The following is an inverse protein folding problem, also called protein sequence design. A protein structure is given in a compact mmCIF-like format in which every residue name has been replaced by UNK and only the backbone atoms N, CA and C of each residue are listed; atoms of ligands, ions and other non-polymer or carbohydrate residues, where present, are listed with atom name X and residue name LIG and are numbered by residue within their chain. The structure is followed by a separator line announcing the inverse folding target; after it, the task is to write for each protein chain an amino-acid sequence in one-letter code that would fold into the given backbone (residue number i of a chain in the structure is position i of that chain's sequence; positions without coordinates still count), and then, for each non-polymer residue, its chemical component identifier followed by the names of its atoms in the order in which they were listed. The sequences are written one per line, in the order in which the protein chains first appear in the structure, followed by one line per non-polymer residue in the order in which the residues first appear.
data_IF_607432483242
#
_entry.id   IF_607432483242
#
_cell.length_a   1.000
_cell.length_b   1.000
_cell.length_c   1.000
_cell.angle_alpha   90.00
_cell.angle_beta   90.00
_cell.angle_gamma   90.00
#
_symmetry.space_group_name_H-M   'P 1'
#
loop_
_entity.id
_entity.type
_entity.pdbx_description
1 polymer ?
#
# COMPACT_ATOMS: atom_id res chain seq x y z
N UNK A 1 56.40 40.65 -32.42
CA UNK A 1 55.62 41.75 -32.56
C UNK A 1 54.48 41.43 -31.61
N UNK A 2 53.94 41.04 -30.65
CA UNK A 2 53.77 41.65 -29.49
C UNK A 2 51.60 41.54 -29.91
N UNK A 3 50.34 41.44 -29.19
CA UNK A 3 50.66 40.82 -27.88
C UNK A 3 48.81 40.85 -27.71
N UNK A 4 48.59 40.07 -26.82
CA UNK A 4 46.62 39.92 -26.58
C UNK A 4 46.05 39.11 -27.08
N UNK A 5 45.84 38.18 -26.65
CA UNK A 5 44.73 37.31 -25.41
C UNK A 5 43.74 38.43 -25.07
N UNK A 6 42.55 37.78 -24.84
CA UNK A 6 42.00 37.47 -23.93
C UNK A 6 40.25 36.99 -24.06
N UNK A 7 39.71 35.66 -23.19
CA UNK A 7 39.05 35.92 -23.33
C UNK A 7 37.39 35.42 -23.37
N UNK A 8 36.81 34.24 -24.31
CA UNK A 8 35.57 33.91 -24.37
C UNK A 8 35.41 33.57 -23.40
N UNK A 9 34.38 33.66 -22.15
CA UNK A 9 33.68 32.98 -20.98
C UNK A 9 32.70 32.26 -21.74
N UNK A 10 32.65 31.75 -21.53
CA UNK A 10 31.06 30.80 -22.00
C UNK A 10 30.69 31.09 -20.51
N UNK A 11 29.36 31.86 -20.45
CA UNK A 11 27.94 32.19 -19.58
C UNK A 11 27.23 30.76 -20.10
N UNK A 12 27.42 29.72 -19.49
CA UNK A 12 26.76 28.39 -18.98
C UNK A 12 25.60 29.14 -17.96
N UNK A 13 24.45 29.32 -18.48
CA UNK A 13 23.37 29.63 -17.83
C UNK A 13 23.62 28.69 -16.32
N UNK A 14 24.30 28.61 -15.43
CA UNK A 14 23.55 27.85 -14.01
C UNK A 14 22.10 28.29 -13.93
N UNK A 15 21.05 27.02 -14.76
CA UNK A 15 20.13 27.07 -13.97
C UNK A 15 20.23 26.35 -12.18
N UNK A 16 19.48 27.69 -11.69
CA UNK A 16 19.81 28.13 -10.18
C UNK A 16 18.73 26.37 -9.58
N UNK A 17 19.35 25.63 -9.06
CA UNK A 17 18.89 24.60 -7.97
C UNK A 17 18.13 25.76 -6.66
N UNK A 18 17.25 26.33 -7.18
CA UNK A 18 16.68 27.08 -5.90
C UNK A 18 16.13 25.62 -5.11
N UNK A 19 16.31 25.58 -4.31
CA UNK A 19 15.75 24.35 -3.47
C UNK A 19 13.75 24.51 -4.21
N UNK A 20 13.38 23.50 -4.74
CA UNK A 20 12.25 23.01 -4.81
C UNK A 20 11.45 22.66 -3.29
N UNK A 21 10.30 24.04 -2.88
CA UNK A 21 9.50 23.44 -1.87
C UNK A 21 8.74 22.52 -2.11
N UNK A 22 8.85 21.74 -0.99
CA UNK A 22 8.42 20.28 -0.60
C UNK A 22 7.28 20.47 -1.53
N UNK A 23 6.25 19.93 -1.88
CA UNK A 23 4.94 20.11 -2.42
C UNK A 23 3.93 19.82 -1.30
N UNK A 24 2.45 20.74 -1.31
CA UNK A 24 2.30 20.86 -0.53
C UNK A 24 1.39 19.75 0.70
N UNK A 25 1.37 18.72 -0.32
CA UNK A 25 0.83 17.08 0.47
C UNK A 25 1.86 15.91 0.14
N UNK A 26 2.96 16.46 0.36
CA UNK A 26 3.84 15.38 0.40
C UNK A 26 3.81 14.28 0.48
N UNK A 27 3.26 13.99 2.16
CA UNK A 27 3.25 13.03 2.99
C UNK A 27 1.98 12.33 2.20
N UNK A 28 1.37 12.95 1.32
CA UNK A 28 0.31 11.92 1.26
C UNK A 28 1.01 11.42 -0.77
N UNK A 29 1.28 11.90 -1.21
CA UNK A 29 2.32 11.31 -2.40
C UNK A 29 3.34 10.63 -1.56
N UNK A 30 4.18 10.51 -0.97
CA UNK A 30 5.36 9.00 -0.59
C UNK A 30 4.18 8.13 0.31
N UNK A 31 3.67 8.15 0.30
CA UNK A 31 2.25 7.39 0.98
C UNK A 31 1.67 6.17 -0.44
N UNK A 32 1.56 7.32 -1.30
CA UNK A 32 0.72 6.59 -2.53
C UNK A 32 1.76 6.35 -3.20
N UNK A 33 3.37 6.56 -3.59
CA UNK A 33 4.63 5.54 -3.90
C UNK A 33 4.89 5.13 -3.06
N UNK A 34 4.49 5.03 -1.87
CA UNK A 34 4.62 3.58 -0.86
C UNK A 34 3.48 2.45 -1.16
N UNK A 35 2.86 2.67 -1.64
CA UNK A 35 1.39 1.56 -2.02
C UNK A 35 1.66 1.00 -2.77
N UNK A 36 1.96 2.17 -4.58
CA UNK A 36 2.47 2.04 -5.39
C UNK A 36 3.88 0.40 -5.61
N UNK A 37 4.83 0.70 -4.61
CA UNK A 37 5.89 0.05 -4.55
C UNK A 37 5.69 -1.62 -4.16
N UNK A 38 4.14 -1.21 -2.94
CA UNK A 38 4.13 -3.13 -2.28
C UNK A 38 2.33 -3.32 -3.01
N UNK A 39 2.18 -3.06 -4.55
CA UNK A 39 1.37 -3.29 -5.08
C UNK A 39 1.65 -5.19 -5.08
N UNK A 40 0.51 -5.89 -5.05
CA UNK A 40 0.94 -7.19 -5.99
C UNK A 40 1.38 -7.70 -7.00
N UNK A 41 2.42 -8.82 -7.25
CA UNK A 41 3.22 -9.26 -7.88
C UNK A 41 2.12 -9.31 -9.20
N UNK A 42 1.15 -10.20 -8.92
CA UNK A 42 -0.21 -10.32 -9.92
C UNK A 42 -0.84 -9.05 -10.47
N UNK A 43 -0.68 -8.00 -10.10
CA UNK A 43 -1.59 -6.56 -10.43
C UNK A 43 -1.07 -6.64 -11.57
N UNK A 44 -1.75 -6.35 -13.01
CA UNK A 44 -1.49 -6.13 -14.22
C UNK A 44 -0.57 -4.94 -14.13
N UNK A 45 0.25 -5.25 -15.37
CA UNK A 45 1.05 -3.85 -15.74
C UNK A 45 0.81 -2.28 -15.76
N UNK A 46 -0.61 -2.95 -16.87
CA UNK A 46 -1.49 -1.14 -17.14
C UNK A 46 -1.71 -0.57 -16.45
N UNK A 47 -2.35 -0.86 -14.86
CA UNK A 47 -2.47 -0.37 -13.98
C UNK A 47 -1.27 0.20 -12.98
N UNK A 48 -0.14 -0.92 -12.66
CA UNK A 48 0.97 -0.59 -12.01
C UNK A 48 1.61 0.67 -13.05
N UNK A 49 1.98 0.87 -14.27
CA UNK A 49 1.96 1.88 -14.78
C UNK A 49 1.15 3.22 -14.68
N UNK A 50 -0.32 2.83 -15.18
CA UNK A 50 -0.94 4.14 -14.49
C UNK A 50 -1.21 4.36 -13.53
N UNK A 51 -0.74 3.83 -11.90
CA UNK A 51 -1.09 4.60 -10.71
C UNK A 51 0.48 5.26 -10.88
N UNK A 52 1.73 4.71 -11.04
CA UNK A 52 2.98 5.21 -11.10
C UNK A 52 2.83 6.90 -11.97
N UNK A 53 2.44 6.90 -13.44
CA UNK A 53 2.33 8.31 -13.64
C UNK A 53 1.69 9.13 -13.37
N UNK A 54 0.09 8.71 -12.85
CA UNK A 54 -0.21 9.28 -11.88
C UNK A 54 0.19 10.11 -10.72
N UNK A 55 0.69 9.12 -9.96
CA UNK A 55 1.81 9.83 -9.13
C UNK A 55 2.62 11.15 -9.46
N UNK A 56 3.51 10.63 -10.88
CA UNK A 56 3.96 11.32 -11.64
C UNK A 56 3.38 12.56 -12.07
N UNK A 57 2.55 12.95 -12.37
CA UNK A 57 1.81 13.61 -12.44
C UNK A 57 1.30 14.68 -11.74
N UNK A 58 0.80 14.05 -10.37
CA UNK A 58 0.43 14.41 -9.14
C UNK A 58 1.66 15.49 -8.41
N UNK A 59 2.91 14.60 -8.29
CA UNK A 59 4.18 15.61 -7.92
C UNK A 59 4.18 16.49 -8.57
N UNK A 60 3.87 16.71 -9.73
CA UNK A 60 4.46 18.45 -10.88
C UNK A 60 3.24 19.30 -10.37
N UNK A 61 2.43 18.98 -9.71
CA UNK A 61 1.22 19.76 -9.53
C UNK A 61 0.79 20.17 -8.16
N UNK A 62 1.67 21.25 -7.68
CA UNK A 62 1.46 21.83 -6.58
C UNK A 62 0.42 22.68 -6.15
N UNK A 63 -0.65 23.26 -7.54
CA UNK A 63 -2.04 23.77 -7.16
C UNK A 63 -3.16 22.30 -7.25
N UNK A 64 -2.89 21.43 -6.95
CA UNK A 64 -4.22 20.41 -6.80
C UNK A 64 -4.48 20.44 -5.18
N UNK A 65 -5.46 20.37 -4.76
CA UNK A 65 -6.08 20.35 -3.57
C UNK A 65 -6.16 18.88 -3.30
N UNK A 66 -6.62 18.43 -1.82
CA UNK A 66 -6.12 16.89 -1.20
C UNK A 66 -7.78 16.53 -1.73
N UNK A 67 -8.72 16.48 -1.49
CA UNK A 67 -9.83 15.82 -2.15
C UNK A 67 -9.31 15.58 -3.67
N UNK A 68 -8.85 16.17 -4.47
CA UNK A 68 -8.27 15.49 -5.67
C UNK A 68 -7.31 14.36 -6.09
N UNK A 69 -6.33 14.78 -4.82
CA UNK A 69 -5.76 13.86 -4.34
C UNK A 69 -6.02 12.44 -3.85
N UNK A 70 -6.96 12.86 -3.12
CA UNK A 70 -7.47 11.37 -2.73
C UNK A 70 -8.42 10.38 -3.27
N UNK A 71 -8.99 11.48 -4.09
CA UNK A 71 -10.32 10.84 -5.56
C UNK A 71 -9.17 9.97 -6.89
N UNK A 72 -7.93 10.03 -6.36
CA UNK A 72 -7.29 9.98 -7.68
C UNK A 72 -6.47 8.25 -6.88
N UNK A 73 -6.36 8.69 -5.55
CA UNK A 73 -5.74 6.99 -4.69
C UNK A 73 -6.75 6.50 -4.43
N UNK A 74 -8.16 6.65 -4.07
CA UNK A 74 -9.46 6.18 -4.22
C UNK A 74 -9.57 5.24 -5.63
N UNK A 75 -9.16 6.54 -6.69
CA UNK A 75 -9.48 5.25 -8.20
C UNK A 75 -8.33 4.10 -8.42
N UNK A 76 -7.17 4.40 -7.86
CA UNK A 76 -6.31 3.34 -7.93
C UNK A 76 -6.94 1.94 -7.45
N UNK A 77 -6.90 2.98 -5.29
CA UNK A 77 -7.08 1.47 -5.12
C UNK A 77 -8.39 0.74 -4.89
N UNK A 78 -9.28 1.09 -6.07
CA UNK A 78 -10.65 0.49 -6.41
C UNK A 78 -10.28 -0.68 -7.57
N UNK A 79 -9.35 -0.24 -8.09
CA UNK A 79 -8.60 -1.31 -9.54
C UNK A 79 -7.93 -2.20 -8.89
N UNK A 80 -6.97 -2.24 -7.84
CA UNK A 80 -6.02 -2.60 -7.57
C UNK A 80 -6.44 -3.90 -6.73
N UNK A 81 -7.49 -3.48 -5.94
CA UNK A 81 -8.63 -4.03 -4.35
C UNK A 81 -8.79 -5.61 -4.99
N UNK A 82 -9.26 -6.28 -6.15
CA UNK A 82 -9.87 -7.85 -6.60
C UNK A 82 -8.47 -8.33 -6.74
N UNK A 83 -7.07 -7.44 -7.20
CA UNK A 83 -6.25 -8.47 -7.14
C UNK A 83 -5.37 -9.05 -6.27
N UNK A 84 -5.58 -7.63 -4.97
CA UNK A 84 -5.09 -7.67 -3.99
C UNK A 84 -5.33 -8.98 -2.71
N UNK A 85 -6.77 -8.50 -3.00
CA UNK A 85 -7.79 -9.89 -2.35
C UNK A 85 -7.51 -11.32 -2.56
N UNK A 86 -7.84 -11.10 -3.97
CA UNK A 86 -7.40 -12.56 -4.16
C UNK A 86 -6.00 -13.13 -4.42
N UNK A 87 -5.41 -12.33 -4.25
CA UNK A 87 -3.80 -12.51 -4.06
C UNK A 87 -3.74 -13.20 -2.52
N UNK A 88 -3.38 -12.29 -1.77
CA UNK A 88 -3.59 -12.70 -0.23
C UNK A 88 -5.17 -13.81 0.41
N UNK A 89 -6.08 -13.91 -0.33
CA UNK A 89 -6.92 -15.14 -0.31
C UNK A 89 -5.89 -16.76 -0.56
N UNK A 90 -5.78 -16.69 -1.75
CA UNK A 90 -4.70 -17.68 -2.48
C UNK A 90 -3.20 -17.93 -1.47
N UNK A 91 -2.70 -17.19 -0.92
CA UNK A 91 -1.53 -17.12 -0.31
C UNK A 91 -1.32 -17.21 1.23
N UNK A 92 -2.25 -16.72 2.06
CA UNK A 92 -2.24 -16.31 3.29
C UNK A 92 -1.97 -17.88 4.26
N UNK A 93 -2.19 -18.64 3.74
CA UNK A 93 -2.15 -20.01 4.46
C UNK A 93 -0.60 -20.79 4.47
N UNK A 94 0.18 -20.00 3.52
CA UNK A 94 1.39 -20.56 3.34
C UNK A 94 2.67 -19.54 3.16
N UNK A 95 1.95 -18.33 2.66
CA UNK A 95 3.48 -17.40 2.65
C UNK A 95 3.81 -17.21 3.81
N UNK A 96 3.72 -16.69 5.34
CA UNK A 96 4.42 -16.92 6.42
C UNK A 96 5.36 -18.21 6.93
N UNK A 97 4.69 -19.39 6.63
CA UNK A 97 5.44 -20.17 6.69
C UNK A 97 6.65 -20.27 6.16
N UNK A 98 6.00 -20.20 4.37
CA UNK A 98 7.15 -20.31 3.53
C UNK A 98 8.47 -19.59 3.61
N UNK A 99 8.10 -18.16 4.13
CA UNK A 99 8.78 -16.99 4.23
C UNK A 99 9.72 -17.56 5.70
N UNK A 100 9.31 -17.62 7.00
CA UNK A 100 10.51 -18.48 7.55
C UNK A 100 11.08 -19.34 7.50
N UNK A 101 10.55 -20.53 6.83
CA UNK A 101 11.68 -21.77 6.18
C UNK A 101 12.88 -20.94 5.69
N UNK A 102 12.38 -20.05 4.79
CA UNK A 102 13.72 -19.67 3.61
C UNK A 102 14.81 -18.98 4.47
N UNK A 103 14.38 -18.20 5.20
CA UNK A 103 15.39 -17.06 6.40
C UNK A 103 15.87 -18.08 7.36
N UNK A 104 15.76 -18.82 7.76
CA UNK A 104 15.95 -20.38 8.57
C UNK A 104 17.02 -20.66 7.88
N UNK A 105 16.57 -21.24 6.52
CA UNK A 105 17.47 -22.30 5.30
C UNK A 105 18.81 -21.14 5.13
N UNK A 106 18.60 -19.49 4.85
CA UNK A 106 20.09 -18.86 4.19
C UNK A 106 20.96 -18.66 5.84
N UNK A 107 20.25 -19.02 6.47
CA UNK A 107 21.61 -18.17 8.04
C UNK A 107 22.42 -19.55 8.10
N UNK A 108 23.40 -19.63 9.19
CA UNK A 108 24.30 -20.46 9.64
C UNK A 108 23.83 -21.03 10.82
N UNK A 109 23.89 -22.18 10.92
CA UNK A 109 23.59 -23.20 11.99
C UNK A 109 23.30 -22.53 13.34
N UNK A 110 24.22 -21.81 13.79
CA UNK A 110 24.42 -20.97 14.75
C UNK A 110 23.35 -20.00 14.87
N UNK A 111 23.11 -19.50 13.95
CA UNK A 111 22.37 -18.08 14.08
C UNK A 111 20.69 -18.51 13.93
N UNK A 112 20.79 -19.88 13.10
CA UNK A 112 19.42 -20.99 13.04
C UNK A 112 19.11 -21.46 14.43
N UNK A 113 20.39 -21.88 15.04
CA UNK A 113 19.77 -22.23 16.66
C UNK A 113 19.64 -21.50 17.93
N UNK A 114 19.90 -19.91 17.25
CA UNK A 114 19.04 -18.85 18.06
C UNK A 114 17.49 -18.39 17.70
N UNK A 115 17.28 -18.65 16.39
CA UNK A 115 16.18 -17.76 15.70
C UNK A 115 15.09 -19.15 15.47
N UNK A 116 15.47 -20.07 14.96
CA UNK A 116 14.03 -21.20 14.92
C UNK A 116 13.01 -21.25 15.83
N UNK A 117 13.77 -21.97 17.59
CA UNK A 117 12.89 -22.53 18.48
C UNK A 117 11.94 -21.21 18.59
N UNK A 118 11.84 -20.01 18.14
CA UNK A 118 10.61 -18.62 18.54
C UNK A 118 9.92 -18.86 17.22
N UNK A 119 10.46 -18.82 15.99
CA UNK A 119 9.56 -19.19 15.19
C UNK A 119 8.55 -20.16 15.32
N UNK A 120 9.04 -21.52 15.70
CA UNK A 120 8.31 -22.92 15.93
C UNK A 120 7.35 -22.46 17.00
N UNK A 121 7.37 -21.63 17.73
CA UNK A 121 6.60 -21.31 18.97
C UNK A 121 5.36 -20.12 18.32
N UNK A 122 5.54 -19.71 17.00
CA UNK A 122 4.87 -19.17 16.54
C UNK A 122 4.95 -17.59 16.86
N UNK A 123 6.16 -17.12 16.99
CA UNK A 123 6.86 -16.12 17.06
C UNK A 123 6.91 -15.69 15.66
N UNK A 124 6.48 -13.89 14.94
CA UNK A 124 6.67 -13.43 13.50
C UNK A 124 8.03 -12.87 13.66
N UNK A 125 8.42 -13.19 12.35
CA UNK A 125 9.42 -12.73 12.04
C UNK A 125 9.83 -11.12 12.44
N UNK A 126 9.03 -10.24 12.16
CA UNK A 126 8.92 -8.74 12.49
C UNK A 126 9.07 -8.46 14.39
N UNK A 127 8.41 -9.51 14.84
CA UNK A 127 8.43 -9.63 16.45
C UNK A 127 10.17 -9.97 16.49
N UNK A 128 10.56 -10.93 16.23
CA UNK A 128 11.89 -10.87 16.78
C UNK A 128 13.02 -10.39 16.31
N UNK A 129 12.95 -9.81 15.38
CA UNK A 129 13.83 -9.06 14.86
C UNK A 129 13.72 -7.59 15.78
N UNK A 130 13.06 -7.22 16.17
CA UNK A 130 12.41 -6.06 17.35
C UNK A 130 12.86 -6.88 18.81
N UNK A 131 12.90 -7.89 18.99
CA UNK A 131 13.19 -8.55 20.18
C UNK A 131 14.46 -7.99 20.93
N UNK A 132 14.92 -7.81 22.24
CA UNK A 132 15.80 -7.62 22.63
C UNK A 132 16.78 -8.92 22.71
N UNK A 133 16.20 -9.81 22.46
CA UNK A 133 16.54 -11.44 22.54
C UNK A 133 17.97 -11.44 21.08
N UNK A 134 17.01 -10.78 19.99
CA UNK A 134 17.69 -10.89 18.73
C UNK A 134 18.90 -9.64 18.89
N UNK A 135 18.80 -8.56 19.45
CA UNK A 135 20.39 -7.57 19.56
C UNK A 135 20.89 -7.99 20.51
N UNK A 136 20.68 -9.41 21.74
CA UNK A 136 21.54 -10.08 22.84
C UNK A 136 22.34 -10.87 22.21
N UNK A 137 21.66 -12.04 21.72
CA UNK A 137 21.58 -13.40 21.50
C UNK A 137 23.02 -13.47 20.33
N UNK A 138 22.71 -12.51 19.24
CA UNK A 138 23.35 -12.20 18.25
C UNK A 138 24.54 -11.46 17.95
N UNK A 139 25.37 -11.61 17.42
CA UNK A 139 26.44 -10.40 16.82
C UNK A 139 25.62 -10.03 15.89
N UNK A 140 26.69 -8.15 15.22
CA UNK A 140 26.49 -7.87 14.35
C UNK A 140 26.50 -8.22 13.36
N UNK A 141 27.00 -9.56 12.76
CA UNK A 141 27.51 -10.20 11.61
C UNK A 141 26.06 -11.37 11.46
N UNK A 142 25.74 -12.06 12.59
CA UNK A 142 24.55 -12.69 12.89
C UNK A 142 23.58 -11.88 12.46
N UNK A 143 23.22 -11.02 13.28
CA UNK A 143 21.91 -10.15 12.84
C UNK A 143 22.06 -9.84 11.41
N UNK A 144 22.95 -9.33 10.83
CA UNK A 144 23.16 -9.33 9.80
C UNK A 144 22.71 -10.20 8.63
N UNK A 145 23.34 -11.54 8.72
CA UNK A 145 22.73 -12.91 8.24
C UNK A 145 21.22 -12.55 7.85
N UNK A 146 20.54 -12.56 9.06
CA UNK A 146 19.38 -12.64 9.27
C UNK A 146 18.30 -11.55 8.58
N UNK A 147 18.80 -10.24 8.40
CA UNK A 147 18.73 -9.04 7.42
C UNK A 147 18.76 -9.32 6.12
N UNK A 148 20.02 -9.74 5.62
CA UNK A 148 20.09 -10.54 4.66
C UNK A 148 19.34 -11.46 3.71
N UNK A 149 18.93 -13.07 4.75
CA UNK A 149 17.76 -13.53 4.82
C UNK A 149 16.42 -13.44 4.28
N UNK A 150 16.05 -12.51 5.09
CA UNK A 150 14.70 -11.72 4.35
C UNK A 150 14.30 -11.24 3.76
N UNK A 151 16.14 -10.19 3.59
CA UNK A 151 15.90 -9.27 1.62
C UNK A 151 15.62 -10.46 0.97
N UNK A 152 16.84 -11.55 0.63
CA UNK A 152 16.35 -13.18 0.00
C UNK A 152 15.00 -13.60 -0.62
N UNK A 153 14.71 -13.81 0.92
CA UNK A 153 13.20 -14.51 1.10
C UNK A 153 12.16 -13.58 0.58
N UNK A 154 11.82 -12.84 1.09
CA UNK A 154 10.98 -11.92 0.27
C UNK A 154 11.20 -11.55 -1.51
N UNK A 155 12.33 -11.56 -1.86
CA UNK A 155 12.42 -11.42 -3.37
C UNK A 155 11.83 -12.97 -3.77
N UNK A 156 12.43 -14.14 -3.23
CA UNK A 156 12.22 -15.30 -4.18
C UNK A 156 10.42 -15.79 -3.57
N UNK A 157 10.11 -15.23 -2.55
CA UNK A 157 8.51 -15.36 -1.86
C UNK A 157 7.99 -15.03 -3.22
N UNK A 158 8.19 -13.51 -3.21
CA UNK A 158 7.31 -12.82 -4.15
C UNK A 158 7.47 -13.69 -5.86
N UNK A 159 8.49 -14.33 -6.44
CA UNK A 159 8.09 -15.11 -7.13
C UNK A 159 7.77 -16.06 -7.11
N UNK A 160 7.55 -17.10 -5.98
CA UNK A 160 7.10 -18.61 -6.13
C UNK A 160 5.47 -18.19 -5.73
N UNK A 161 5.11 -17.08 -4.96
CA UNK A 161 3.95 -16.66 -5.20
C UNK A 161 3.36 -16.29 -6.26
N UNK A 162 4.13 -15.32 -6.97
CA UNK A 162 3.62 -15.30 -8.77
C UNK A 162 3.38 -16.63 -10.13
N UNK A 163 4.61 -17.55 -9.78
CA UNK A 163 4.14 -18.76 -10.09
C UNK A 163 2.95 -19.67 -9.83
N UNK A 164 2.69 -19.73 -8.23
CA UNK A 164 1.36 -20.40 -7.36
C UNK A 164 0.18 -19.94 -8.04
N UNK A 165 -0.21 -18.59 -8.86
CA UNK A 165 -0.79 -17.57 -8.86
C UNK A 165 -1.09 -18.47 -10.76
N UNK A 166 0.05 -18.80 -11.28
CA UNK A 166 -0.03 -19.21 -12.48
C UNK A 166 -0.42 -20.40 -12.41
N UNK A 167 -0.01 -21.51 -11.55
CA UNK A 167 -0.34 -22.88 -11.91
C UNK A 167 -1.84 -23.17 -11.08
N UNK A 168 -2.42 -21.74 -10.10
CA UNK A 168 -3.77 -21.87 -10.13
C UNK A 168 -4.81 -20.92 -10.91
N UNK A 169 -4.24 -20.71 -11.97
CA UNK A 169 -4.86 -19.28 -12.88
C UNK A 169 -6.43 -18.92 -12.50
N UNK A 170 -7.36 -20.80 -13.04
CA UNK A 170 -8.71 -20.77 -12.84
C UNK A 170 -8.75 -20.04 -11.49
N UNK A 171 -8.24 -20.84 -10.54
CA UNK A 171 -8.54 -20.40 -9.16
C UNK A 171 -8.94 -18.66 -8.74
N UNK A 172 -7.20 -18.30 -9.11
CA UNK A 172 -7.04 -16.79 -9.17
C UNK A 172 -8.08 -16.31 -9.96
N UNK A 173 -8.26 -16.31 -11.17
CA UNK A 173 -9.49 -15.72 -12.06
C UNK A 173 -10.80 -15.82 -10.88
N UNK A 174 -11.50 -16.48 -10.74
CA UNK A 174 -12.53 -17.32 -10.14
C UNK A 174 -12.53 -16.19 -9.04
N UNK A 175 -11.45 -15.48 -7.75
CA UNK A 175 -11.11 -14.84 -6.51
C UNK A 175 -11.43 -13.52 -7.42
N UNK A 176 -10.52 -13.26 -8.23
CA UNK A 176 -10.16 -11.82 -8.74
C UNK A 176 -11.98 -11.06 -8.93
N UNK A 177 -12.77 -11.89 -9.66
CA UNK A 177 -14.18 -12.14 -10.34
C UNK A 177 -14.92 -12.09 -8.59
N UNK A 178 -14.99 -12.70 -7.90
CA UNK A 178 -15.42 -12.58 -6.54
C UNK A 178 -15.13 -10.97 -5.82
N UNK A 179 -14.48 -11.00 -5.51
CA UNK A 179 -13.52 -9.65 -4.98
C UNK A 179 -14.09 -7.99 -6.14
N UNK A 180 -14.27 -8.37 -7.25
CA UNK A 180 -14.54 -7.65 -8.19
C UNK A 180 -15.97 -7.22 -8.00
N UNK A 181 -16.73 -8.01 -7.61
CA UNK A 181 -18.24 -8.09 -7.40
C UNK A 181 -18.81 -7.68 -5.79
N UNK A 182 -17.71 -8.11 -5.23
CA UNK A 182 -17.51 -7.17 -3.72
C UNK A 182 -17.28 -5.78 -3.50
N UNK A 183 -16.29 -5.10 -4.28
CA UNK A 183 -15.92 -3.96 -4.52
C UNK A 183 -17.28 -2.98 -4.58
N UNK A 184 -17.54 -3.64 -6.19
CA UNK A 184 -18.49 -3.02 -6.70
C UNK A 184 -20.13 -2.83 -5.40
N UNK A 185 -20.37 -3.83 -4.46
CA UNK A 185 -21.10 -3.65 -3.69
C UNK A 185 -20.68 -2.53 -2.85
N UNK A 186 -19.50 -2.72 -2.25
CA UNK A 186 -19.08 -2.01 -1.29
C UNK A 186 -19.21 -0.03 -1.96
N UNK A 187 -18.67 -0.10 -3.30
CA UNK A 187 -18.85 1.08 -4.14
C UNK A 187 -20.19 1.57 -3.74
N UNK A 188 -21.42 1.08 -4.12
CA UNK A 188 -22.63 0.83 -4.45
C UNK A 188 -23.03 1.65 -2.83
N UNK A 189 -22.80 1.33 -1.53
CA UNK A 189 -23.14 1.11 -0.30
C UNK A 189 -22.54 2.63 -0.09
N UNK A 190 -21.29 2.72 -0.28
CA UNK A 190 -20.82 4.01 -0.02
C UNK A 190 -21.45 5.48 -0.78
N UNK A 191 -21.52 5.29 -1.98
CA UNK A 191 -22.39 6.15 -2.47
C UNK A 191 -24.35 6.32 -2.43
N UNK A 192 -24.16 5.21 -1.91
CA UNK A 192 -25.64 5.17 -0.92
C UNK A 192 -25.32 6.23 0.11
N UNK A 193 -24.87 6.03 1.52
CA UNK A 193 -24.33 6.97 2.48
C UNK A 193 -23.80 8.06 2.08
N UNK A 194 -23.32 8.43 0.93
CA UNK A 194 -23.00 9.62 0.45
C UNK A 194 -23.97 10.71 0.11
N UNK A 195 -25.28 9.92 -0.66
CA UNK A 195 -26.62 10.71 -0.78
C UNK A 195 -27.59 10.53 0.27
N UNK A 196 -27.96 9.98 1.17
CA UNK A 196 -28.18 10.04 2.65
C UNK A 196 -28.35 11.70 3.14
N UNK A 197 -26.49 11.97 3.32
CA UNK A 197 -26.10 13.14 3.63
C UNK A 197 -27.01 14.13 3.10
N UNK A 198 -27.57 14.03 1.29
CA UNK A 198 -27.80 15.48 0.99
C UNK A 198 -29.69 15.53 2.26
N UNK A 199 -29.70 14.73 2.47
CA UNK A 199 -31.11 15.21 3.34
C UNK A 199 -31.04 15.32 4.93
N UNK A 200 -29.61 15.67 5.74
CA UNK A 200 -29.21 16.02 6.65
C UNK A 200 -28.68 17.77 6.89
N UNK A 201 -28.97 18.14 8.13
CA UNK A 201 -28.23 19.54 8.12
C UNK A 201 -26.57 19.45 8.15
N UNK A 202 -26.31 20.90 7.89
CA UNK A 202 -24.77 21.13 7.86
C UNK A 202 -23.43 20.59 8.74
N UNK A 203 -23.79 19.75 9.79
CA UNK A 203 -23.14 19.14 10.64
C UNK A 203 -23.32 17.61 10.42
N UNK A 204 -24.93 17.29 10.26
CA UNK A 204 -24.92 15.52 9.76
C UNK A 204 -23.94 15.34 8.16
N UNK A 205 -24.36 16.62 7.50
CA UNK A 205 -23.66 16.09 5.71
C UNK A 205 -21.90 16.11 6.37
N UNK A 206 -21.31 16.70 7.19
CA UNK A 206 -19.85 17.11 6.82
C UNK A 206 -19.66 15.77 7.64
N UNK A 207 -20.46 14.73 8.72
CA UNK A 207 -20.24 13.82 9.63
C UNK A 207 -20.69 12.83 8.17
N UNK A 208 -21.04 12.37 7.80
CA UNK A 208 -21.37 11.75 6.57
C UNK A 208 -20.24 11.54 5.58
N UNK A 209 -20.00 12.42 4.76
CA UNK A 209 -19.29 13.44 3.84
C UNK A 209 -17.52 12.78 4.93
N UNK A 210 -17.29 12.76 5.81
CA UNK A 210 -16.04 12.36 6.46
C UNK A 210 -16.14 10.85 7.11
N UNK A 211 -17.40 10.45 6.84
CA UNK A 211 -17.19 8.80 6.64
C UNK A 211 -17.11 7.84 5.68
N UNK A 212 -17.52 8.85 4.42
CA UNK A 212 -17.90 8.28 2.71
C UNK A 212 -15.60 8.62 2.48
N UNK A 213 -15.62 9.68 2.91
CA UNK A 213 -13.62 9.85 2.45
C UNK A 213 -12.50 8.42 3.25
N UNK A 214 -13.81 8.36 4.62
CA UNK A 214 -12.53 7.33 5.56
C UNK A 214 -12.93 5.86 4.45
N UNK A 215 -14.27 5.81 4.36
CA UNK A 215 -14.47 4.34 3.69
C UNK A 215 -13.63 4.30 1.69
N UNK A 216 -13.38 5.60 1.46
CA UNK A 216 -12.87 5.74 0.29
C UNK A 216 -10.87 5.36 0.08
N UNK A 217 -10.81 5.83 1.29
CA UNK A 217 -9.19 5.76 1.41
C UNK A 217 -9.17 4.41 1.88
N UNK A 218 -9.82 3.79 2.72
CA UNK A 218 -9.38 2.17 3.08
C UNK A 218 -9.15 1.46 1.63
N UNK A 219 -9.09 1.77 0.24
CA UNK A 219 -9.29 0.78 -0.96
C UNK A 219 -8.12 1.31 -1.08
N UNK A 220 -7.30 2.18 -0.18
CA UNK A 220 -5.80 1.89 -0.79
C UNK A 220 -4.88 0.64 0.10
N UNK A 221 -3.92 0.32 -0.25
CA UNK A 221 -3.38 -0.71 0.35
C UNK A 221 -2.53 -0.49 1.70
N UNK A 222 -2.50 0.60 2.28
CA UNK A 222 -1.72 0.97 3.45
C UNK A 222 -2.79 1.44 4.64
N UNK A 223 -3.99 1.42 4.06
CA UNK A 223 -4.85 1.79 4.88
C UNK A 223 -6.12 0.49 4.97
N UNK A 224 -7.17 0.52 5.99
CA UNK A 224 -7.58 -0.66 6.58
C UNK A 224 -8.85 -1.21 5.31
N UNK A 225 -8.42 -2.19 4.83
CA UNK A 225 -9.72 -2.37 3.53
C UNK A 225 -11.56 -2.12 3.98
N UNK A 226 -12.29 -1.37 3.50
CA UNK A 226 -13.93 -1.27 3.53
C UNK A 226 -14.33 -2.65 3.75
N UNK A 227 -15.29 -2.84 4.76
CA UNK A 227 -16.30 -3.79 4.92
C UNK A 227 -17.25 -3.76 4.65
N UNK A 228 -18.00 -4.06 3.89
CA UNK A 228 -19.53 -3.54 3.49
C UNK A 228 -20.40 -3.82 4.71
N UNK A 229 -20.49 -4.86 5.59
CA UNK A 229 -21.02 -4.97 6.98
C UNK A 229 -20.68 -3.32 7.49
N UNK A 230 -19.85 -2.79 7.78
CA UNK A 230 -19.30 -1.51 8.56
C UNK A 230 -19.85 -0.27 7.35
N UNK A 231 -19.93 -0.12 6.12
CA UNK A 231 -20.71 0.60 5.37
C UNK A 231 -22.15 0.64 6.02
N UNK A 232 -22.45 -0.61 5.74
CA UNK A 232 -24.62 -0.63 5.97
C UNK A 232 -24.90 -0.20 7.00
N UNK A 233 -23.79 -0.59 8.53
CA UNK A 233 -24.13 -0.25 9.80
C UNK A 233 -24.38 1.11 9.84
N UNK A 234 -23.32 2.09 8.61
CA UNK A 234 -23.44 3.13 9.16
C UNK A 234 -24.44 3.93 8.19
N UNK A 235 -25.15 3.20 6.77
CA UNK A 235 -26.41 3.43 6.38
C UNK A 235 -27.31 3.63 7.22
N UNK A 236 -27.38 2.59 7.82
CA UNK A 236 -29.07 2.02 8.42
C UNK A 236 -28.73 3.19 9.92
N UNK A 237 -27.79 3.23 10.77
CA UNK A 237 -27.72 4.64 11.70
C UNK A 237 -28.26 5.73 10.84
N UNK A 238 -27.59 5.96 9.87
CA UNK A 238 -28.03 7.28 9.48
C UNK A 238 -30.08 7.61 9.22
N UNK A 239 -30.44 6.33 8.28
CA UNK A 239 -31.46 6.79 8.23
C UNK A 239 -32.36 6.41 9.42
N UNK A 240 -32.11 5.54 9.95
CA UNK A 240 -32.80 5.80 11.76
C UNK A 240 -32.91 6.90 12.54
N UNK A 241 -31.54 7.53 12.46
CA UNK A 241 -31.91 9.44 12.68
C UNK A 241 -32.32 10.43 12.25
N UNK A 242 -32.06 10.20 10.63
CA UNK A 242 -33.04 11.37 9.81
C UNK A 242 -34.98 10.83 10.29
N UNK A 243 -34.84 9.47 10.68
CA UNK A 243 -36.46 8.82 10.81
C UNK A 243 -37.05 9.27 12.34
N UNK A 244 -35.81 9.77 13.37
CA UNK A 244 -36.30 10.05 14.53
C UNK A 244 -36.50 11.84 14.34
N UNK A 245 -35.86 12.19 13.39
CA UNK A 245 -36.34 14.12 13.55
C UNK A 245 -37.21 14.21 12.42
N UNK A 246 -38.22 13.30 11.85
CA UNK A 246 -39.53 13.50 11.19
C UNK A 246 -40.63 13.59 12.43
#
# INVERSE_FOLDING_TARGET
MLLRLLNGLNYTQNQSNLPTMPHPHQSMLDEFQYAIKHFVPSLPNPIKAEAQRIHDDLVQNEALDEAAIKRTFYTIGIKEYPYRRAFQELTSSTAEEMFKNMVIEHVDETVRGVIKPHLDEGVSMEALISSELFTESLNVKQRYQVEDGILVAKDKLAEILKNRVGEQAQLYQGLVEKWTREAEKIQEAIAELEKLGQGGDETQQAEIKNKVERFREGFLVTEQDPELELVQKEIEYWRDTFAQEE
#
